data_IF_606762426838
#
_entry.id   IF_606762426838
#
_cell.length_a   1.000
_cell.length_b   1.000
_cell.length_c   1.000
_cell.angle_alpha   90.00
_cell.angle_beta   90.00
_cell.angle_gamma   90.00
#
_symmetry.space_group_name_H-M   'P 1'
#
loop_
_entity.id
_entity.type
_entity.pdbx_description
1 polymer ?
#
# COMPACT_ATOMS: atom_id res chain seq x y z
N UNK A 1 -59.04 -1.51 -59.27
CA UNK A 1 -58.33 -2.18 -58.95
C UNK A 1 -57.45 -1.33 -58.01
N UNK A 2 -57.65 -1.52 -56.87
CA UNK A 2 -56.29 -0.72 -55.86
C UNK A 2 -55.33 -1.72 -56.00
N UNK A 3 -53.76 -0.76 -56.21
CA UNK A 3 -52.51 -0.95 -55.70
C UNK A 3 -51.99 -1.06 -54.78
N UNK A 4 -51.63 -2.23 -53.86
CA UNK A 4 -51.41 -2.59 -52.68
C UNK A 4 -49.58 -1.94 -52.57
N UNK A 5 -49.08 -1.47 -51.71
CA UNK A 5 -48.11 -1.05 -51.55
C UNK A 5 -47.98 -1.68 -50.09
N UNK A 6 -46.45 -2.60 -50.50
CA UNK A 6 -46.19 -3.20 -49.36
C UNK A 6 -44.77 -2.72 -48.73
N UNK A 7 -44.93 -2.08 -47.61
CA UNK A 7 -43.84 -1.60 -46.88
C UNK A 7 -42.84 -2.88 -45.94
N UNK A 8 -41.95 -2.77 -46.46
CA UNK A 8 -40.75 -3.60 -46.24
C UNK A 8 -39.56 -2.88 -44.91
N UNK A 9 -39.89 -3.71 -43.82
CA UNK A 9 -39.87 -3.01 -42.55
C UNK A 9 -38.32 -3.64 -42.86
N UNK A 10 -36.87 -2.95 -42.93
CA UNK A 10 -35.60 -2.76 -42.46
C UNK A 10 -35.66 -3.26 -40.95
N UNK A 11 -35.80 -4.58 -39.98
CA UNK A 11 -34.91 -4.00 -39.03
C UNK A 11 -33.45 -4.07 -38.61
N UNK A 12 -33.40 -3.38 -38.07
CA UNK A 12 -31.97 -2.92 -37.72
C UNK A 12 -31.55 -3.56 -36.26
N UNK A 13 -31.05 -4.34 -36.15
CA UNK A 13 -30.24 -5.73 -35.29
C UNK A 13 -29.20 -4.59 -34.64
N UNK A 14 -29.17 -3.87 -33.74
CA UNK A 14 -28.23 -3.03 -32.82
C UNK A 14 -27.52 -4.57 -32.15
N UNK A 15 -26.68 -4.90 -32.37
CA UNK A 15 -25.91 -5.46 -31.54
C UNK A 15 -25.13 -5.08 -30.54
N UNK A 16 -25.66 -4.94 -29.21
CA UNK A 16 -24.59 -4.39 -28.26
C UNK A 16 -23.76 -5.09 -28.02
N UNK A 17 -22.59 -5.06 -28.13
CA UNK A 17 -21.67 -6.11 -27.75
C UNK A 17 -21.25 -5.53 -26.12
N UNK A 18 -21.69 -6.52 -25.38
CA UNK A 18 -21.37 -6.32 -24.12
C UNK A 18 -19.41 -6.56 -23.98
N UNK A 19 -19.00 -5.34 -24.10
CA UNK A 19 -17.71 -5.05 -23.60
C UNK A 19 -17.43 -5.73 -22.47
N UNK A 20 -16.98 -7.51 -22.50
CA UNK A 20 -16.72 -7.85 -20.83
C UNK A 20 -15.30 -6.91 -20.42
N UNK A 21 -15.53 -6.05 -19.55
CA UNK A 21 -14.26 -5.62 -19.18
C UNK A 21 -13.50 -6.84 -18.29
N UNK A 22 -12.34 -7.34 -19.49
CA UNK A 22 -11.53 -8.02 -18.67
C UNK A 22 -10.64 -7.73 -17.61
N UNK A 23 -10.98 -8.80 -16.60
CA UNK A 23 -10.70 -8.67 -15.46
C UNK A 23 -9.20 -9.08 -15.53
N UNK A 24 -8.48 -7.61 -14.50
CA UNK A 24 -7.54 -8.09 -14.87
C UNK A 24 -6.68 -9.35 -13.38
N UNK A 25 -5.58 -10.59 -13.59
CA UNK A 25 -5.03 -11.05 -13.03
C UNK A 25 -4.92 -10.59 -11.62
N UNK A 26 -4.97 -11.04 -10.86
CA UNK A 26 -4.71 -10.57 -9.69
C UNK A 26 -3.14 -10.16 -9.36
N UNK A 27 -2.62 -9.31 -8.92
CA UNK A 27 -1.74 -8.99 -8.57
C UNK A 27 -1.21 -9.36 -6.83
N UNK A 28 0.20 -9.42 -6.67
CA UNK A 28 0.52 -9.76 -5.38
C UNK A 28 1.35 -9.18 -5.02
N UNK A 29 0.80 -8.72 -3.33
CA UNK A 29 1.86 -7.44 -2.78
C UNK A 29 3.60 -7.98 -2.82
N UNK A 30 4.35 -7.40 -3.24
CA UNK A 30 5.37 -7.63 -3.33
C UNK A 30 6.46 -6.96 -2.61
N UNK A 31 6.57 -5.77 -2.27
CA UNK A 31 7.06 -5.05 -0.72
C UNK A 31 7.03 -3.75 -1.23
N UNK A 32 7.26 -3.30 0.06
CA UNK A 32 7.81 -2.24 0.66
C UNK A 32 9.49 -1.56 0.46
N UNK A 33 9.58 -0.53 -0.13
CA UNK A 33 10.58 0.24 -0.58
C UNK A 33 11.28 1.73 -0.04
N UNK A 34 12.14 1.12 0.60
CA UNK A 34 13.06 2.15 1.92
C UNK A 34 13.94 2.84 1.33
N UNK A 35 13.94 4.38 1.45
CA UNK A 35 15.55 4.80 1.52
C UNK A 35 16.54 4.95 2.76
N UNK A 36 17.18 4.47 2.89
CA UNK A 36 17.78 4.44 4.18
C UNK A 36 19.61 4.88 4.01
N UNK A 37 19.84 5.93 4.69
CA UNK A 37 21.67 5.72 4.62
C UNK A 37 22.40 4.57 5.23
N UNK A 38 21.93 3.57 5.60
CA UNK A 38 22.61 2.73 6.59
C UNK A 38 21.73 1.10 6.38
N UNK A 39 21.73 0.65 4.94
CA UNK A 39 21.11 -0.49 4.32
C UNK A 39 21.14 -2.06 5.39
N UNK A 40 22.76 -1.70 5.93
CA UNK A 40 23.24 -3.17 6.77
C UNK A 40 22.48 -2.78 8.16
N UNK A 41 22.70 -1.72 8.63
CA UNK A 41 21.96 -1.33 10.10
C UNK A 41 20.28 -1.53 10.07
N UNK A 42 19.83 -1.11 8.75
CA UNK A 42 18.41 -1.09 8.77
C UNK A 42 18.07 -2.75 8.64
N UNK A 43 18.32 -3.77 7.95
CA UNK A 43 18.52 -4.69 8.20
C UNK A 43 18.27 -5.62 8.96
N UNK A 44 19.52 -5.30 10.23
CA UNK A 44 19.77 -5.51 11.67
C UNK A 44 18.52 -5.31 12.09
N UNK A 45 17.75 -4.23 12.33
CA UNK A 45 17.30 -3.38 13.09
C UNK A 45 15.82 -4.36 12.57
N UNK A 46 15.31 -4.54 11.49
CA UNK A 46 14.22 -5.01 10.79
C UNK A 46 14.45 -6.93 11.91
N UNK A 47 15.44 -7.38 11.34
CA UNK A 47 15.60 -8.68 11.73
C UNK A 47 15.60 -8.94 13.33
N UNK A 48 16.14 -7.59 13.98
CA UNK A 48 16.02 -8.19 15.57
C UNK A 48 15.46 -8.03 16.00
N UNK A 49 14.11 -6.89 15.54
CA UNK A 49 13.22 -6.41 15.99
C UNK A 49 11.96 -7.22 15.82
N UNK A 50 11.44 -7.59 14.71
CA UNK A 50 10.51 -8.19 14.11
C UNK A 50 10.67 -9.80 13.75
N UNK A 51 9.18 -10.24 13.47
CA UNK A 51 9.26 -12.05 12.41
C UNK A 51 9.57 -11.42 11.32
N UNK A 52 10.75 -11.44 10.76
CA UNK A 52 11.03 -11.27 9.75
C UNK A 52 12.51 -11.74 9.90
N UNK A 53 13.19 -12.19 8.27
CA UNK A 53 14.64 -12.43 8.17
C UNK A 53 15.53 -12.04 7.20
N UNK A 54 16.40 -12.35 7.27
CA UNK A 54 17.60 -11.46 6.16
C UNK A 54 17.74 -12.33 4.96
N UNK A 55 17.31 -11.85 3.76
CA UNK A 55 17.31 -12.35 2.62
C UNK A 55 17.95 -12.23 1.20
N UNK A 56 18.17 -12.57 0.15
CA UNK A 56 18.70 -11.84 -1.22
C UNK A 56 17.47 -11.62 -2.29
N UNK A 57 16.96 -10.50 -2.37
CA UNK A 57 16.44 -10.47 -3.52
C UNK A 57 16.74 -10.41 -4.92
N UNK A 58 16.23 -11.32 -5.94
CA UNK A 58 16.91 -12.14 -6.98
C UNK A 58 18.20 -12.87 -7.06
N UNK A 59 18.56 -13.60 -5.70
CA UNK A 59 19.74 -13.67 -5.53
C UNK A 59 21.22 -12.75 -5.63
N UNK A 60 21.05 -11.52 -5.49
CA UNK A 60 22.12 -10.53 -5.19
C UNK A 60 21.75 -8.71 -4.04
N UNK A 61 20.29 -8.60 -4.12
CA UNK A 61 20.11 -7.36 -3.44
C UNK A 61 19.57 -7.87 -1.92
N UNK A 62 20.61 -7.53 -1.24
CA UNK A 62 20.54 -7.75 0.29
C UNK A 62 19.00 -6.90 1.19
N UNK A 63 18.20 -8.02 1.58
CA UNK A 63 16.97 -7.00 2.24
C UNK A 63 15.89 -8.03 2.95
N UNK A 64 15.27 -7.61 3.14
CA UNK A 64 14.05 -8.43 4.49
C UNK A 64 13.21 -9.14 3.88
N UNK A 65 12.69 -10.62 4.16
CA UNK A 65 11.77 -11.37 3.98
C UNK A 65 10.89 -11.48 4.79
N UNK A 66 10.01 -10.92 4.93
CA UNK A 66 8.50 -10.56 6.00
C UNK A 66 7.78 -11.65 5.19
N UNK A 67 7.73 -13.32 5.49
CA UNK A 67 6.81 -14.06 5.08
C UNK A 67 6.29 -14.32 3.90
N UNK A 68 5.33 -12.92 3.00
CA UNK A 68 5.36 -13.39 1.77
C UNK A 68 5.92 -11.59 0.75
N UNK A 69 6.30 -10.73 1.47
CA UNK A 69 6.46 -9.24 1.14
C UNK A 69 8.16 -9.21 1.60
N UNK A 70 8.63 -7.96 0.51
CA UNK A 70 10.05 -7.96 0.73
C UNK A 70 10.18 -6.73 1.69
N UNK A 71 10.85 -5.97 2.44
CA UNK A 71 11.42 -5.22 2.75
C UNK A 71 12.99 -4.97 2.14
N UNK A 72 12.42 -3.46 0.81
CA UNK A 72 14.03 -3.38 -0.23
C UNK A 72 14.71 -1.70 0.03
N UNK A 73 15.85 -2.33 0.24
CA UNK A 73 16.67 -0.87 0.92
C UNK A 73 17.09 -0.21 -0.66
N UNK A 74 17.23 1.38 -0.85
CA UNK A 74 18.17 1.86 -1.45
C UNK A 74 19.20 2.60 -0.60
N UNK A 75 20.30 2.51 -1.07
CA UNK A 75 21.18 3.35 0.18
C UNK A 75 21.57 4.93 -0.51
N UNK A 76 20.80 5.90 0.30
CA UNK A 76 20.73 7.08 -0.06
C UNK A 76 22.44 7.74 0.48
N UNK A 77 22.69 8.80 0.16
CA UNK A 77 23.74 9.81 0.44
C UNK A 77 23.61 10.42 1.97
N UNK A 78 22.00 11.20 2.29
CA UNK A 78 21.36 12.00 3.28
C UNK A 78 20.42 11.04 3.68
N UNK A 79 19.74 11.20 4.79
CA UNK A 79 18.69 11.08 5.50
C UNK A 79 17.65 11.38 4.72
N UNK A 80 16.81 10.53 4.12
CA UNK A 80 15.23 11.21 3.77
C UNK A 80 14.62 11.55 4.19
N UNK A 81 13.56 12.18 3.21
CA UNK A 81 12.31 13.15 4.21
C UNK A 81 11.65 12.13 5.05
N UNK A 82 11.10 11.85 5.95
CA UNK A 82 10.62 11.38 7.07
C UNK A 82 8.99 11.83 7.17
N UNK A 83 9.02 13.13 7.09
CA UNK A 83 7.70 13.88 7.63
C UNK A 83 6.23 13.35 6.91
N UNK A 84 5.61 13.12 7.57
CA UNK A 84 3.93 12.56 6.94
C UNK A 84 3.35 13.67 6.04
N UNK A 85 3.90 13.38 4.99
CA UNK A 85 3.49 14.44 3.83
C UNK A 85 2.91 14.11 2.58
N UNK A 86 3.33 12.81 2.78
CA UNK A 86 2.59 11.63 1.03
C UNK A 86 1.60 10.72 1.42
N UNK A 87 1.04 10.20 0.54
CA UNK A 87 0.26 8.84 0.76
C UNK A 87 0.06 8.28 1.73
N UNK A 88 1.78 8.02 1.66
CA UNK A 88 2.26 6.63 2.46
C UNK A 88 2.22 7.07 4.00
N UNK A 89 1.44 6.88 4.82
CA UNK A 89 1.37 7.14 6.25
C UNK A 89 2.46 6.17 6.95
N UNK A 90 2.24 4.47 7.02
CA UNK A 90 3.19 3.78 7.53
C UNK A 90 2.61 2.78 6.97
N UNK A 91 3.53 1.59 7.88
CA UNK A 91 3.50 -0.08 7.88
C UNK A 91 3.68 -0.58 9.15
N UNK A 92 3.22 -1.77 9.11
CA UNK A 92 2.90 -2.32 10.30
C UNK A 92 3.15 -3.81 10.36
N UNK A 93 3.27 -4.17 11.97
CA UNK A 93 3.41 -5.42 12.42
C UNK A 93 2.22 -5.99 13.27
N UNK A 94 1.64 -6.63 13.54
CA UNK A 94 0.57 -7.67 14.41
C UNK A 94 1.45 -7.90 15.46
N UNK A 95 0.46 -8.15 16.74
CA UNK A 95 0.80 -8.81 18.05
C UNK A 95 -0.02 -9.54 18.48
N UNK A 96 -0.06 -10.93 18.67
CA UNK A 96 -1.23 -11.44 19.39
C UNK A 96 -1.02 -10.88 20.75
N UNK A 97 0.05 -11.07 21.79
CA UNK A 97 -0.37 -10.09 22.90
C UNK A 97 0.66 -8.70 22.91
N UNK A 98 -0.27 -7.57 22.49
CA UNK A 98 0.36 -6.03 22.04
C UNK A 98 0.86 -5.52 23.27
N UNK A 99 0.43 -5.85 24.08
CA UNK A 99 1.27 -5.47 25.69
C UNK A 99 2.62 -6.14 26.03
N UNK A 100 2.52 -7.54 26.09
CA UNK A 100 4.09 -8.32 25.88
C UNK A 100 5.32 -7.91 24.74
N UNK A 101 4.27 -7.74 23.24
CA UNK A 101 5.42 -7.34 22.52
C UNK A 101 5.62 -5.88 22.65
N UNK A 102 4.96 -5.03 23.36
CA UNK A 102 5.23 -3.81 23.55
C UNK A 102 6.35 -3.60 24.60
N UNK A 103 6.30 -4.05 25.73
CA UNK A 103 7.74 -4.37 26.35
C UNK A 103 8.66 -4.94 25.99
N UNK A 104 8.40 -6.18 25.32
CA UNK A 104 9.69 -6.62 24.32
C UNK A 104 10.53 -5.56 24.08
N UNK A 105 9.87 -4.55 23.11
CA UNK A 105 10.47 -3.51 22.47
C UNK A 105 11.13 -3.02 23.12
N UNK A 106 10.69 -2.28 24.18
CA UNK A 106 10.77 -1.26 25.33
C UNK A 106 12.42 -1.83 25.66
N UNK A 107 12.34 -3.06 26.43
CA UNK A 107 13.40 -3.53 27.20
C UNK A 107 14.74 -4.20 26.10
N UNK A 108 14.24 -4.00 24.87
CA UNK A 108 15.40 -3.92 23.70
C UNK A 108 16.08 -2.61 23.74
N UNK A 109 15.20 -1.16 23.94
CA UNK A 109 15.89 -0.33 23.53
C UNK A 109 14.89 0.69 22.29
N UNK A 110 13.82 -0.02 22.20
CA UNK A 110 13.49 0.17 20.63
C UNK A 110 12.81 1.73 20.97
N UNK A 111 13.24 2.57 20.39
CA UNK A 111 12.23 4.30 20.42
C UNK A 111 11.00 3.94 20.07
N UNK A 112 9.83 4.83 20.54
CA UNK A 112 8.72 5.37 19.95
C UNK A 112 8.57 6.98 19.95
N UNK A 113 7.87 6.51 18.49
CA UNK A 113 6.93 7.89 18.62
C UNK A 113 6.06 7.92 19.54
N UNK A 114 4.91 6.99 19.55
CA UNK A 114 3.92 7.00 19.91
C UNK A 114 3.63 5.69 20.39
N UNK A 115 3.56 6.03 22.25
CA UNK A 115 3.51 4.84 22.87
C UNK A 115 2.22 3.89 23.10
N UNK A 116 2.09 2.60 23.84
CA UNK A 116 1.60 2.15 23.81
C UNK A 116 0.04 2.13 23.85
N UNK A 117 -0.95 2.57 23.19
CA UNK A 117 -2.38 3.24 23.34
C UNK A 117 -3.46 2.22 22.86
N UNK A 118 -4.56 2.65 23.45
CA UNK A 118 -5.78 1.98 23.58
C UNK A 118 -6.40 2.93 22.69
N UNK A 119 -7.02 1.96 21.27
CA UNK A 119 -8.17 2.18 20.75
C UNK A 119 -9.07 0.99 20.22
N UNK A 120 -9.48 0.14 21.81
CA UNK A 120 -10.87 -0.77 21.32
C UNK A 120 -12.02 -0.01 21.56
N UNK A 121 -12.14 1.19 21.83
CA UNK A 121 -13.90 2.16 20.82
C UNK A 121 -13.66 2.06 19.26
N UNK A 122 -12.51 2.69 18.61
CA UNK A 122 -12.56 2.63 17.27
C UNK A 122 -12.41 1.31 16.77
N UNK A 123 -11.73 0.00 17.31
CA UNK A 123 -11.58 -0.68 16.47
C UNK A 123 -13.07 -1.90 16.99
N UNK A 124 -13.69 -1.04 17.39
CA UNK A 124 -15.28 -2.27 17.89
C UNK A 124 -14.95 -3.33 19.02
N UNK A 125 -13.67 -3.93 19.15
CA UNK A 125 -13.66 -4.56 20.40
C UNK A 125 -12.35 -4.52 21.31
N UNK A 126 -12.77 -5.27 22.37
CA UNK A 126 -11.66 -4.83 23.83
C UNK A 126 -10.41 -5.50 23.54
N UNK A 127 -9.59 -4.59 23.54
CA UNK A 127 -8.29 -4.96 23.84
C UNK A 127 -7.35 -4.59 22.60
N UNK A 128 -7.82 -4.07 21.78
CA UNK A 128 -6.69 -3.44 20.62
C UNK A 128 -6.00 -1.97 20.94
N UNK A 129 -4.92 -2.36 20.35
CA UNK A 129 -3.62 -1.85 20.83
C UNK A 129 -3.05 -1.32 19.35
N UNK A 130 -2.40 -0.12 19.80
CA UNK A 130 -1.21 0.12 18.69
C UNK A 130 -0.13 1.19 19.49
N UNK A 131 1.29 0.80 18.82
CA UNK A 131 1.89 2.00 19.36
C UNK A 131 2.91 2.10 18.12
N UNK A 132 3.41 3.45 17.77
CA UNK A 132 4.36 3.72 16.74
C UNK A 132 5.90 3.86 17.19
N UNK A 133 6.34 3.10 16.47
CA UNK A 133 8.06 2.68 16.61
C UNK A 133 9.02 3.89 15.43
N UNK A 134 9.79 4.61 16.05
CA UNK A 134 10.89 5.57 15.50
C UNK A 134 11.70 4.29 14.62
N UNK A 135 11.74 3.88 13.16
CA UNK A 135 12.68 3.04 12.69
C UNK A 135 13.63 3.84 12.18
N UNK A 136 14.13 3.02 11.35
CA UNK A 136 15.83 3.57 10.39
C UNK A 136 15.39 4.81 9.56
N UNK A 137 16.05 5.99 10.36
CA UNK A 137 15.72 6.75 8.92
C UNK A 137 14.32 7.57 8.94
N UNK A 138 14.18 7.81 10.54
CA UNK A 138 12.63 7.93 11.16
C UNK A 138 11.16 7.25 10.07
N UNK A 139 11.53 5.76 9.73
CA UNK A 139 10.30 4.95 9.29
C UNK A 139 9.31 4.98 10.18
N UNK A 140 8.32 5.19 9.82
CA UNK A 140 6.94 5.08 10.63
C UNK A 140 6.78 4.03 10.90
N UNK A 141 6.97 2.76 12.08
CA UNK A 141 6.14 1.50 11.98
C UNK A 141 5.13 1.43 13.05
N UNK A 142 3.87 0.45 12.64
CA UNK A 142 2.88 0.37 13.58
C UNK A 142 3.69 -0.82 14.17
N UNK A 143 3.25 -0.99 15.42
CA UNK A 143 2.69 -2.60 16.27
C UNK A 143 1.64 -2.47 16.53
N UNK A 144 0.15 -3.46 16.03
CA UNK A 144 -0.88 -3.07 16.58
C UNK A 144 -1.62 -4.97 16.88
N UNK A 145 -2.66 -4.44 17.80
CA UNK A 145 -2.73 -6.08 17.80
C UNK A 145 -3.34 -6.91 16.99
N UNK A 146 -2.98 -7.88 16.54
CA UNK A 146 -3.50 -8.76 15.58
C UNK A 146 -3.54 -10.34 15.72
N UNK A 147 -4.10 -11.16 14.87
CA UNK A 147 -4.42 -12.70 15.41
C UNK A 147 -3.06 -13.29 15.00
N UNK A 148 -1.71 -12.33 14.80
CA UNK A 148 -0.36 -12.82 14.07
C UNK A 148 0.96 -12.02 14.63
N UNK A 149 1.85 -12.66 14.09
CA UNK A 149 3.09 -11.78 13.91
C UNK A 149 3.99 -11.36 12.98
N UNK A 150 3.40 -11.08 11.86
CA UNK A 150 4.14 -10.82 10.46
C UNK A 150 3.73 -9.59 10.13
N UNK A 151 4.47 -8.91 9.10
CA UNK A 151 4.04 -7.80 8.44
C UNK A 151 2.79 -8.14 7.92
N UNK A 152 2.04 -6.83 8.38
CA UNK A 152 -0.03 -7.22 7.93
C UNK A 152 -0.10 -5.85 7.47
N UNK A 153 0.35 -4.88 7.74
CA UNK A 153 -0.57 -3.68 6.91
C UNK A 153 0.49 -2.84 6.09
N UNK A 154 -0.15 -1.73 5.40
CA UNK A 154 0.19 -0.76 4.66
C UNK A 154 -0.84 0.34 4.99
N UNK A 155 -0.65 1.46 5.12
CA UNK A 155 -1.57 2.27 6.06
C UNK A 155 -1.33 3.86 4.80
N UNK A 156 -2.35 4.32 4.52
CA UNK A 156 -2.41 5.13 3.50
C UNK A 156 -3.24 6.46 3.92
N UNK A 157 -3.03 7.78 3.24
CA UNK A 157 -3.97 8.65 3.77
C UNK A 157 -4.27 9.11 1.86
N UNK A 158 -5.61 9.62 1.79
CA UNK A 158 -5.89 9.66 0.17
C UNK A 158 -7.10 11.18 0.64
N UNK A 159 -7.24 11.49 -0.47
CA UNK A 159 -7.96 12.96 -1.12
C UNK A 159 -9.87 12.54 -1.01
N UNK A 160 -9.55 10.99 -1.45
CA UNK A 160 -10.59 10.19 -1.91
C UNK A 160 -10.39 9.10 -1.60
N UNK A 161 -10.69 8.32 -0.08
CA UNK A 161 -9.93 7.06 0.27
C UNK A 161 -11.07 5.96 -0.61
N UNK A 162 -12.27 6.12 -0.72
CA UNK A 162 -12.73 5.12 -1.76
C UNK A 162 -12.91 5.04 -3.31
N UNK A 163 -12.49 5.52 -3.39
CA UNK A 163 -11.99 6.10 -4.92
C UNK A 163 -10.31 5.43 -5.12
N UNK A 164 -9.56 5.49 -3.74
CA UNK A 164 -8.60 5.03 -4.08
C UNK A 164 -8.45 3.92 -3.89
N UNK A 165 -9.67 3.19 -2.84
CA UNK A 165 -9.43 1.45 -2.29
C UNK A 165 -9.98 1.21 -3.87
N UNK A 166 -10.71 2.00 -4.62
CA UNK A 166 -11.48 1.07 -6.16
C UNK A 166 -10.23 0.67 -7.05
N UNK A 167 -9.30 1.72 -6.87
CA UNK A 167 -8.22 1.81 -7.84
C UNK A 167 -7.33 0.50 -7.62
N UNK A 168 -7.07 0.50 -6.67
CA UNK A 168 -6.69 -1.32 -5.54
C UNK A 168 -7.19 -2.50 -5.85
N UNK A 169 -8.80 -2.64 -6.26
CA UNK A 169 -9.66 -3.38 -6.27
C UNK A 169 -9.29 -3.38 -7.96
N UNK A 170 -9.22 -2.49 -8.95
CA UNK A 170 -9.19 -2.52 -10.33
C UNK A 170 -7.99 -3.16 -10.79
N UNK A 171 -7.12 -2.38 -10.17
CA UNK A 171 -5.24 -3.12 -10.85
C UNK A 171 -5.07 -4.24 -10.34
N UNK A 172 -5.09 -4.41 -8.72
CA UNK A 172 -4.32 -5.30 -8.40
C UNK A 172 -4.92 -6.52 -8.01
N UNK A 173 -6.29 -6.50 -7.70
CA UNK A 173 -7.49 -7.49 -7.83
C UNK A 173 -7.55 -7.48 -5.99
N UNK A 174 -7.35 -6.42 -5.02
CA UNK A 174 -7.61 -6.35 -4.21
C UNK A 174 -8.68 -6.62 -3.32
N UNK A 175 -9.19 -7.49 -2.39
CA UNK A 175 -10.23 -7.63 -1.71
C UNK A 175 -10.68 -6.54 -1.05
N UNK A 176 -11.93 -6.12 -0.98
CA UNK A 176 -12.64 -5.07 -0.21
C UNK A 176 -12.67 -5.82 1.19
N UNK A 177 -12.82 -5.38 2.60
CA UNK A 177 -12.86 -6.06 3.48
C UNK A 177 -14.90 -5.10 3.87
N UNK A 178 -14.92 -6.50 4.17
CA UNK A 178 -16.93 -6.05 4.35
C UNK A 178 -18.01 -5.93 3.37
N UNK A 179 -18.98 -6.51 3.38
CA UNK A 179 -19.92 -6.61 2.16
C UNK A 179 -20.66 -5.65 1.96
N UNK A 180 -20.92 -4.59 2.65
CA UNK A 180 -21.41 -3.38 2.13
C UNK A 180 -21.02 -2.62 1.22
N UNK A 181 -21.17 -1.68 0.75
CA UNK A 181 -20.65 -0.51 -0.46
C UNK A 181 -20.13 0.58 1.08
N UNK A 182 -18.40 1.01 0.54
CA UNK A 182 -18.08 1.70 1.84
C UNK A 182 -18.78 3.03 1.66
N UNK A 183 -19.19 3.55 2.97
CA UNK A 183 -19.34 5.27 2.92
C UNK A 183 -18.30 6.03 2.39
N UNK A 184 -19.48 7.17 2.21
CA UNK A 184 -18.37 8.35 1.79
C UNK A 184 -18.41 9.33 3.02
N UNK A 185 -19.59 9.06 3.75
CA UNK A 185 -19.76 10.38 5.18
C UNK A 185 -18.41 10.27 5.41
N UNK A 186 -17.99 11.74 6.36
CA UNK A 186 -17.24 12.11 7.67
C UNK A 186 -17.54 11.18 8.53
N UNK A 187 -16.58 10.31 8.92
CA UNK A 187 -16.46 9.94 10.46
C UNK A 187 -15.31 10.46 11.03
N UNK A 188 -15.36 10.37 12.60
CA UNK A 188 -14.74 10.95 13.09
C UNK A 188 -14.12 9.93 14.57
N UNK A 189 -12.87 9.70 15.32
CA UNK A 189 -12.60 9.88 16.44
C UNK A 189 -11.49 10.28 16.71
N UNK A 190 -12.14 11.06 18.61
CA UNK A 190 -11.27 12.03 19.21
C UNK A 190 -10.81 13.39 18.77
N UNK A 191 -12.03 13.87 17.78
CA UNK A 191 -11.64 14.86 16.45
C UNK A 191 -10.34 14.56 15.81
N UNK A 192 -10.03 13.37 15.34
CA UNK A 192 -9.59 13.09 13.88
C UNK A 192 -10.86 12.43 13.23
N UNK A 193 -10.62 12.68 11.82
CA UNK A 193 -11.38 12.32 10.75
C UNK A 193 -10.53 10.85 10.29
N UNK A 194 -11.51 10.11 10.68
CA UNK A 194 -11.10 8.48 10.48
C UNK A 194 -11.69 8.07 9.21
N UNK A 195 -12.62 8.89 8.62
CA UNK A 195 -13.91 8.37 7.61
C UNK A 195 -13.78 9.58 6.80
N UNK A 196 -14.41 9.16 5.33
CA UNK A 196 -14.69 7.88 4.85
C UNK A 196 -13.27 7.27 5.14
N UNK A 197 -13.34 6.01 5.02
CA UNK A 197 -11.92 4.56 4.69
C UNK A 197 -12.30 3.55 3.91
N UNK A 198 -10.98 3.27 3.58
CA UNK A 198 -11.68 1.79 3.07
C UNK A 198 -10.49 1.02 3.59
N UNK A 199 -10.84 -0.66 3.51
CA UNK A 199 -9.90 -1.63 4.00
C UNK A 199 -9.70 -2.54 3.12
N UNK A 200 -8.59 -3.10 2.73
CA UNK A 200 -8.53 -3.62 1.61
C UNK A 200 -7.48 -5.21 2.14
N UNK A 201 -7.21 -6.30 1.38
CA UNK A 201 -6.50 -7.43 1.54
C UNK A 201 -6.30 -7.61 0.27
N UNK A 202 -4.78 -7.20 0.35
CA UNK A 202 -3.66 -8.14 -0.75
C UNK A 202 -3.05 -9.13 -0.58
N UNK A 203 -3.16 -10.28 -0.93
CA UNK A 203 -2.58 -11.50 -0.08
C UNK A 203 -2.64 -11.51 1.84
N UNK A 204 -1.42 -11.06 2.21
CA UNK A 204 -1.35 -11.10 3.51
C UNK A 204 -1.51 -9.73 4.04
N UNK A 205 -1.29 -9.01 3.59
CA UNK A 205 -1.35 -7.45 3.78
C UNK A 205 -2.65 -6.78 3.67
N UNK A 206 -3.08 -6.15 4.84
CA UNK A 206 -4.09 -4.98 4.39
C UNK A 206 -3.80 -3.88 3.98
N UNK A 207 -4.32 -3.07 3.37
CA UNK A 207 -3.97 -1.53 2.47
C UNK A 207 -5.13 -1.17 3.02
N UNK A 208 -4.63 -0.25 4.00
CA UNK A 208 -5.81 0.68 5.08
C UNK A 208 -6.24 2.14 4.37
N UNK A 209 -6.69 2.59 4.18
CA UNK A 209 -6.67 4.09 3.79
C UNK A 209 -7.57 4.82 4.41
N UNK A 210 -6.91 5.91 4.76
CA UNK A 210 -7.58 7.23 5.71
C UNK A 210 -8.01 8.72 4.63
N UNK A 211 -8.96 9.13 5.26
CA UNK A 211 -8.71 10.30 4.61
C UNK A 211 -7.72 11.80 4.88
N UNK A 212 -7.22 12.24 3.98
CA UNK A 212 -6.16 13.30 4.10
C UNK A 212 -6.13 13.85 5.39
N UNK A 213 -7.33 14.32 5.59
CA UNK A 213 -7.99 15.79 6.79
C UNK A 213 -7.34 14.64 7.96
N UNK A 214 -7.02 13.80 8.14
CA UNK A 214 -6.09 13.08 9.39
C UNK A 214 -5.02 13.44 9.51
N UNK A 215 -4.21 13.68 8.66
CA UNK A 215 -2.70 14.60 8.58
C UNK A 215 -2.49 15.69 9.14
N UNK A 216 -3.39 16.38 8.47
CA UNK A 216 -2.91 18.32 8.85
C UNK A 216 -3.34 18.08 10.74
N UNK A 217 -4.45 17.17 11.04
CA UNK A 217 -4.39 17.40 12.65
C UNK A 217 -3.76 16.72 13.43
N UNK A 218 -2.98 15.16 13.08
CA UNK A 218 -2.06 14.41 13.79
C UNK A 218 -0.61 15.03 13.57
N UNK A 219 -0.29 16.10 12.52
CA UNK A 219 0.84 16.27 12.05
C UNK A 219 0.95 17.89 11.61
N UNK A 220 0.28 18.77 12.83
CA UNK A 220 -0.15 20.14 12.12
C UNK A 220 1.38 21.04 11.84
N UNK A 221 2.45 20.85 12.06
CA UNK A 221 3.82 21.27 11.65
C UNK A 221 4.34 21.17 10.52
N UNK A 222 4.26 19.44 9.92
CA UNK A 222 4.53 19.17 8.62
C UNK A 222 3.03 20.03 7.71
N UNK A 223 2.35 19.77 8.16
CA UNK A 223 0.64 20.30 6.89
C UNK A 223 0.71 21.78 6.81
N UNK A 224 1.19 22.62 7.94
CA UNK A 224 1.33 24.39 7.90
C UNK A 224 1.74 24.78 6.46
N UNK A 225 0.58 25.69 5.81
CA UNK A 225 0.59 26.37 4.43
C UNK A 225 0.81 24.74 3.32
N UNK A 226 0.30 23.66 3.57
CA UNK A 226 0.20 22.47 2.68
C UNK A 226 -1.12 22.03 2.37
N UNK A 227 -1.31 22.19 1.17
CA UNK A 227 -3.03 21.43 0.69
C UNK A 227 -2.83 20.34 0.14
N UNK A 228 -1.66 19.84 -0.59
CA UNK A 228 -1.74 18.50 -1.33
C UNK A 228 -0.67 17.76 -0.60
N UNK A 229 -0.43 16.37 -1.14
CA UNK A 229 0.30 15.31 -0.65
C UNK A 229 1.67 15.74 -1.40
N UNK A 230 3.17 15.65 -1.12
CA UNK A 230 4.39 15.32 -1.84
C UNK A 230 4.13 13.80 -2.34
N UNK A 231 5.42 13.67 -3.62
CA UNK A 231 5.14 12.98 -3.92
C UNK A 231 5.61 11.70 -3.01
N UNK A 232 5.87 10.30 -3.44
CA UNK A 232 6.36 9.05 -2.25
C UNK A 232 7.74 9.34 -2.46
N UNK A 233 8.65 9.39 -3.94
CA UNK A 233 9.45 8.91 -4.21
C UNK A 233 10.62 9.98 -3.74
N UNK A 234 11.69 9.47 -3.19
CA UNK A 234 12.69 10.40 -2.40
C UNK A 234 12.19 9.96 -1.05
N UNK A 235 11.01 9.79 -0.45
CA UNK A 235 10.78 9.48 0.98
C UNK A 235 11.62 8.62 1.64
N UNK A 236 11.25 8.58 3.04
CA UNK A 236 11.92 7.37 3.53
C UNK A 236 11.39 5.80 3.13
N UNK A 237 9.71 6.29 3.06
CA UNK A 237 9.00 5.58 2.26
C UNK A 237 9.06 5.25 1.07
N UNK A 238 9.19 5.05 -0.13
CA UNK A 238 9.84 5.52 -1.08
C UNK A 238 8.43 4.88 -1.84
N UNK A 239 7.78 4.19 -2.23
CA UNK A 239 7.33 3.30 -2.77
C UNK A 239 6.57 2.04 -2.09
N UNK A 240 5.20 1.32 -2.67
CA UNK A 240 4.88 -0.05 -2.75
C UNK A 240 5.07 -0.99 -4.02
N UNK A 241 5.05 -2.24 -3.98
CA UNK A 241 5.45 -2.80 -5.45
C UNK A 241 4.29 -3.83 -4.92
N UNK A 242 3.89 -4.30 -6.50
CA UNK A 242 3.16 -5.60 -6.69
C UNK A 242 3.59 -6.23 -7.67
N UNK A 243 3.52 -7.53 -7.85
CA UNK A 243 3.85 -8.51 -8.76
C UNK A 243 2.79 -9.04 -9.89
N UNK A 244 3.17 -9.33 -11.01
CA UNK A 244 2.51 -9.43 -11.84
C UNK A 244 2.90 -11.29 -12.47
N UNK A 245 2.05 -11.83 -13.48
CA UNK A 245 2.26 -12.90 -14.34
C UNK A 245 2.95 -12.24 -14.96
N UNK A 246 2.52 -10.97 -15.74
CA UNK A 246 2.65 -10.86 -17.18
C UNK A 246 2.93 -9.18 -16.90
N UNK A 247 3.74 -8.57 -16.66
CA UNK A 247 3.84 -7.21 -16.79
C UNK A 247 3.46 -6.85 -17.68
N UNK A 248 3.48 -7.00 -18.86
CA UNK A 248 3.71 -5.91 -20.20
C UNK A 248 1.79 -6.00 -20.44
N UNK A 249 0.52 -7.28 -20.01
CA UNK A 249 -0.21 -6.36 -20.27
C UNK A 249 -1.14 -5.93 -19.12
N UNK A 250 -0.23 -5.93 -18.20
CA UNK A 250 -0.64 -5.44 -16.35
C UNK A 250 -0.18 -3.55 -17.17
N UNK A 251 0.74 -3.47 -17.38
CA UNK A 251 1.38 -1.95 -17.94
C UNK A 251 0.44 -1.36 -19.21
N UNK A 252 -0.01 -2.23 -19.90
CA UNK A 252 -0.46 -1.71 -21.32
C UNK A 252 -2.00 -1.71 -20.91
N UNK A 253 -2.40 -2.41 -20.08
CA UNK A 253 -4.47 -2.40 -19.69
C UNK A 253 -4.34 -0.76 -18.64
N UNK A 254 -3.36 -0.53 -17.74
CA UNK A 254 -3.22 0.63 -17.28
C UNK A 254 -3.29 2.35 -18.09
N UNK A 255 -2.28 1.91 -18.81
CA UNK A 255 -2.03 3.01 -19.57
C UNK A 255 -3.31 3.49 -20.62
N UNK A 256 -4.09 2.05 -20.77
CA UNK A 256 -5.07 2.37 -21.81
C UNK A 256 -6.64 2.71 -20.76
N UNK A 257 -6.33 2.68 -19.34
CA UNK A 257 -7.09 3.53 -18.34
C UNK A 257 -6.92 4.79 -18.62
N UNK A 258 -5.89 5.27 -18.63
CA UNK A 258 -4.90 6.46 -18.33
C UNK A 258 -3.82 6.28 -17.08
N UNK A 259 -4.02 5.56 -16.37
CA UNK A 259 -2.76 5.65 -15.45
C UNK A 259 -1.44 5.98 -16.14
N UNK A 260 -1.06 7.27 -15.33
CA UNK A 260 0.15 7.43 -15.28
C UNK A 260 1.94 6.70 -15.26
N UNK A 261 2.27 6.62 -16.71
CA UNK A 261 3.35 5.38 -16.38
C UNK A 261 4.67 6.21 -15.86
N UNK A 262 5.41 6.33 -15.06
CA UNK A 262 6.79 7.21 -14.57
C UNK A 262 7.66 6.15 -15.21
N UNK A 263 7.62 5.21 -14.96
CA UNK A 263 9.00 4.51 -16.33
C UNK A 263 8.37 3.20 -17.07
N UNK A 264 8.90 2.67 -17.89
CA UNK A 264 8.63 2.21 -18.74
C UNK A 264 9.44 0.72 -18.41
N UNK A 265 9.15 -0.40 -19.14
CA UNK A 265 9.33 -1.86 -18.47
C UNK A 265 11.07 -1.90 -18.76
N UNK A 266 11.79 -1.82 -17.50
CA UNK A 266 12.97 -2.11 -17.31
C UNK A 266 13.42 -3.72 -17.18
N UNK A 267 14.76 -4.09 -17.21
CA UNK A 267 15.49 -4.80 -16.45
C UNK A 267 16.43 -5.00 -15.09
N UNK A 268 16.39 -6.14 -14.10
CA UNK A 268 17.35 -5.55 -13.62
C UNK A 268 17.76 -7.02 -12.58
N UNK A 269 18.97 -7.09 -12.22
CA UNK A 269 19.75 -8.18 -12.04
C UNK A 269 19.97 -9.22 -12.91
N UNK A 270 20.92 -9.07 -14.31
CA UNK A 270 21.56 -10.04 -14.72
C UNK A 270 19.83 -10.48 -15.75
N UNK A 271 18.90 -9.06 -15.96
CA UNK A 271 17.48 -9.49 -16.58
C UNK A 271 16.55 -10.96 -16.25
N UNK A 272 16.87 -10.96 -14.38
CA UNK A 272 16.07 -11.81 -13.49
C UNK A 272 14.58 -11.11 -13.23
N UNK A 273 14.81 -10.10 -13.10
CA UNK A 273 14.06 -9.00 -12.39
C UNK A 273 13.09 -7.99 -14.11
N UNK A 274 12.04 -7.98 -14.34
CA UNK A 274 11.25 -7.19 -15.11
C UNK A 274 10.81 -6.13 -14.36
N UNK A 275 10.57 -5.04 -14.19
CA UNK A 275 9.52 -4.09 -13.92
C UNK A 275 9.60 -2.55 -14.30
N UNK A 276 8.26 -1.76 -13.76
CA UNK A 276 8.11 -0.85 -14.37
C UNK A 276 7.21 0.00 -12.91
N UNK A 277 7.43 1.68 -13.03
CA UNK A 277 6.63 2.15 -12.40
C UNK A 277 5.29 2.91 -12.96
N UNK A 278 4.38 2.95 -12.31
CA UNK A 278 3.42 3.85 -12.35
C UNK A 278 2.85 4.91 -11.01
N UNK A 279 2.16 5.77 -11.17
CA UNK A 279 1.78 7.25 -9.91
C UNK A 279 0.47 6.18 -9.90
N UNK A 280 0.26 5.93 -8.63
CA UNK A 280 -1.00 5.52 -8.21
C UNK A 280 -1.88 6.94 -7.35
N UNK A 281 -2.95 6.95 -6.85
CA UNK A 281 -3.52 7.64 -6.45
C UNK A 281 -3.15 8.59 -5.45
N UNK A 282 -3.54 9.83 -5.15
CA UNK A 282 -2.54 11.01 -4.34
C UNK A 282 -1.14 10.82 -4.47
N UNK A 283 -0.72 10.91 -5.58
CA UNK A 283 0.64 10.45 -5.85
C UNK A 283 2.29 9.75 -5.34
N UNK A 284 1.06 8.22 -4.86
CA UNK A 284 2.12 7.25 -4.40
C UNK A 284 2.76 7.08 -5.99
N UNK A 285 4.44 6.67 -5.62
CA UNK A 285 4.96 5.45 -6.39
C UNK A 285 4.94 4.49 -6.85
N UNK A 286 3.67 3.32 -7.59
CA UNK A 286 4.06 2.10 -7.46
C UNK A 286 5.11 1.10 -8.50
N UNK A 287 5.64 0.18 -7.82
CA UNK A 287 6.44 -0.68 -8.37
C UNK A 287 6.10 -1.83 -9.35
N UNK A 288 5.93 -1.81 -10.19
CA UNK A 288 4.98 -3.37 -10.97
C UNK A 288 6.24 -4.22 -11.27
N UNK A 289 6.30 -5.37 -10.70
CA UNK A 289 7.48 -6.63 -10.82
C UNK A 289 6.76 -7.71 -11.62
N UNK A 290 7.40 -8.42 -12.86
CA UNK A 290 7.17 -9.40 -13.28
C UNK A 290 7.26 -10.73 -12.60
N UNK A 291 6.25 -11.48 -12.00
CA UNK A 291 6.77 -12.67 -11.37
C UNK A 291 6.98 -12.37 -9.61
N UNK A 292 7.33 -13.22 -9.25
CA UNK A 292 7.58 -13.26 -7.64
C UNK A 292 9.02 -13.93 -7.60
N UNK A 293 9.71 -13.05 -7.03
CA UNK A 293 11.19 -13.41 -7.03
C UNK A 293 11.02 -14.06 -5.56
N UNK A 294 11.41 -15.24 -5.35
CA UNK A 294 11.26 -16.10 -4.02
C UNK A 294 12.54 -16.01 -3.39
N UNK A 295 12.86 -16.33 -2.13
CA UNK A 295 13.35 -16.32 -1.77
C UNK A 295 14.61 -17.56 -1.82
N UNK A 296 15.73 -17.26 -1.88
CA UNK A 296 17.15 -18.24 -2.51
C UNK A 296 17.40 -18.46 -0.85
#
# INVERSE_FOLDING_TARGET
MPRSYAFRSAACLLLSGCVIAQQMPPAHFHHIHLNTTDPAAAIDFYTSKFDCERAKFAGEWNGVWAQKAWILFDKVASAPPSAITSSIWHFGWGAEDMKAAYQKQVDSGTKFDTPLTDISDLASFPGFYYAYIDGPDHALIELNTASHHRLGHVHLLSADPVAAGEWYVKYFGAIRHGKEPPSRAPAFYKGYQVGPSMSLQSDNINIIIFPKEFAPKAYPDSWKNRAAFDPTEGRVVDHIGFSFENLSDALENMRKDGVKVTQEIRTAFHDKVKFAFVEGPDRIRIELVEGQAKKE
#
